data_IF_976134201011
#
_entry.id   IF_976134201011
#
_cell.length_a   1.000
_cell.length_b   1.000
_cell.length_c   1.000
_cell.angle_alpha   90.00
_cell.angle_beta   90.00
_cell.angle_gamma   90.00
#
_symmetry.space_group_name_H-M   'P 1'
#
loop_
_entity.id
_entity.type
_entity.pdbx_description
1 polymer ?
#
# COMPACT_ATOMS: atom_id res chain seq x y z
N UNK A 1 8.11 -2.61 80.17
CA UNK A 1 9.48 -3.19 79.28
C UNK A 1 8.39 -4.20 78.15
N UNK A 2 7.33 -5.17 78.64
CA UNK A 2 7.34 -5.84 77.53
C UNK A 2 6.06 -5.11 76.74
N UNK A 3 5.55 -4.00 77.14
CA UNK A 3 4.41 -3.40 76.17
C UNK A 3 4.94 -2.18 75.54
N UNK A 4 6.06 -1.73 75.31
CA UNK A 4 6.42 -1.19 74.48
C UNK A 4 7.85 -2.12 73.54
N UNK A 5 8.15 -3.58 73.61
CA UNK A 5 8.80 -4.25 72.79
C UNK A 5 7.50 -4.92 71.86
N UNK A 6 6.52 -4.55 72.20
CA UNK A 6 5.00 -5.32 71.26
C UNK A 6 4.98 -3.62 70.46
N UNK A 7 5.41 -2.92 70.77
CA UNK A 7 5.07 -1.25 69.91
C UNK A 7 6.30 -1.20 68.87
N UNK A 8 7.28 -1.86 68.94
CA UNK A 8 8.47 -0.84 68.27
C UNK A 8 8.19 -2.74 67.06
N UNK A 9 7.49 -4.18 67.95
CA UNK A 9 7.44 -4.94 66.94
C UNK A 9 6.24 -4.99 65.58
N UNK A 10 5.59 -3.76 66.22
CA UNK A 10 4.35 -3.31 65.51
C UNK A 10 4.39 -2.45 64.54
N UNK A 11 5.75 -1.26 64.81
CA UNK A 11 6.10 -0.43 63.72
C UNK A 11 7.17 -0.63 62.99
N UNK A 12 8.11 -1.88 63.17
CA UNK A 12 8.83 -2.89 62.03
C UNK A 12 8.13 -3.47 61.11
N UNK A 13 6.82 -3.71 61.19
CA UNK A 13 6.01 -4.49 60.06
C UNK A 13 5.18 -3.48 59.17
N UNK A 14 6.26 -2.59 58.71
CA UNK A 14 6.17 -2.17 57.62
C UNK A 14 5.84 -2.76 56.32
N UNK A 15 4.27 -3.49 55.87
CA UNK A 15 4.28 -3.81 55.57
C UNK A 15 4.50 -3.07 53.70
N UNK A 16 5.52 -3.90 53.27
CA UNK A 16 5.87 -2.77 51.80
C UNK A 16 4.24 -3.80 51.07
N UNK A 17 3.43 -3.59 51.24
CA UNK A 17 2.66 -4.04 50.15
C UNK A 17 3.15 -3.45 48.59
N UNK A 18 2.86 -4.46 47.74
CA UNK A 18 3.52 -4.18 46.07
C UNK A 18 2.08 -3.74 45.83
N UNK A 19 1.87 -2.33 45.25
CA UNK A 19 1.17 -1.56 44.78
C UNK A 19 0.56 -2.01 43.34
N UNK A 20 1.38 -3.24 42.57
CA UNK A 20 1.27 -3.92 41.39
C UNK A 20 -0.15 -4.36 41.37
N UNK A 21 -1.25 -4.48 40.73
CA UNK A 21 -2.49 -5.37 40.17
C UNK A 21 -1.97 -6.66 39.46
N UNK A 22 -2.43 -7.55 40.37
CA UNK A 22 -2.74 -9.05 39.62
C UNK A 22 -4.13 -9.39 39.76
N UNK A 23 -4.45 -10.11 38.31
CA UNK A 23 -5.55 -10.56 37.90
C UNK A 23 -4.93 -11.92 37.36
N UNK A 24 -5.64 -12.57 38.63
CA UNK A 24 -5.22 -14.30 38.11
C UNK A 24 -4.07 -14.77 38.31
N UNK A 25 -3.10 -13.86 38.79
CA UNK A 25 -1.92 -14.33 39.36
C UNK A 25 -1.87 -13.88 41.16
N UNK A 26 -1.11 -14.33 42.02
CA UNK A 26 -0.50 -13.61 43.54
C UNK A 26 1.19 -13.22 43.26
N UNK A 27 1.74 -13.17 42.37
CA UNK A 27 2.77 -13.18 42.05
C UNK A 27 2.95 -12.13 41.02
N UNK A 28 2.35 -10.91 40.66
CA UNK A 28 2.83 -10.31 39.61
C UNK A 28 4.22 -9.78 39.27
N UNK A 29 4.76 -9.82 37.81
CA UNK A 29 6.01 -9.46 37.66
C UNK A 29 6.68 -8.47 38.23
N UNK A 30 8.00 -8.39 38.63
CA UNK A 30 8.32 -7.22 39.57
C UNK A 30 8.21 -5.95 38.62
N UNK A 31 8.48 -6.00 37.31
CA UNK A 31 8.10 -4.70 36.32
C UNK A 31 6.75 -4.46 35.46
N UNK A 32 5.86 -5.00 36.12
CA UNK A 32 4.55 -4.86 35.64
C UNK A 32 4.19 -4.16 36.99
N UNK A 33 2.75 -3.25 36.63
CA UNK A 33 1.99 -2.32 37.29
C UNK A 33 0.32 -3.17 37.26
N UNK A 34 0.51 -3.96 36.12
CA UNK A 34 -0.88 -5.07 36.36
C UNK A 34 -0.46 -5.86 35.32
N UNK A 35 -0.17 -6.86 36.14
CA UNK A 35 -0.49 -8.38 34.97
C UNK A 35 -1.81 -9.56 35.12
N UNK A 36 -2.01 -9.73 33.69
CA UNK A 36 -3.33 -10.18 33.99
C UNK A 36 -2.72 -11.85 33.41
N UNK A 37 -3.04 -12.70 34.00
CA UNK A 37 -2.38 -14.15 33.94
C UNK A 37 -3.75 -15.19 34.05
N UNK A 38 -4.20 -15.55 32.53
CA UNK A 38 -5.27 -16.38 32.62
C UNK A 38 -4.99 -17.60 31.09
N UNK A 39 -5.28 -18.81 31.38
CA UNK A 39 -5.30 -19.47 30.24
C UNK A 39 -6.50 -20.36 29.46
N UNK A 40 -7.74 -19.17 29.82
CA UNK A 40 -8.95 -19.13 29.38
C UNK A 40 -10.56 -17.90 29.10
N UNK A 41 -9.13 -16.74 29.67
CA UNK A 41 -9.90 -15.43 29.16
C UNK A 41 -8.36 -14.81 28.66
N UNK A 42 -8.61 -13.56 27.65
CA UNK A 42 -7.44 -12.44 27.40
C UNK A 42 -8.18 -10.95 28.13
N UNK A 43 -7.22 -10.20 28.06
CA UNK A 43 -7.58 -8.58 28.25
C UNK A 43 -8.83 -7.92 26.65
N UNK A 44 -9.70 -7.27 27.25
CA UNK A 44 -10.64 -7.15 26.38
C UNK A 44 -10.82 -5.30 26.68
N UNK A 45 -9.75 -4.54 25.64
CA UNK A 45 -9.37 -3.44 25.97
C UNK A 45 -10.64 -2.22 26.00
N UNK A 46 -10.96 -1.14 26.29
CA UNK A 46 -12.04 -0.22 25.60
C UNK A 46 -12.41 -0.24 23.95
N UNK A 47 -13.52 -0.65 23.65
CA UNK A 47 -14.05 -0.90 22.14
C UNK A 47 -14.54 -0.15 22.05
N UNK A 48 -14.32 0.82 20.65
CA UNK A 48 -14.86 1.94 20.32
C UNK A 48 -15.45 2.00 18.96
N UNK A 49 -15.96 2.79 17.76
CA UNK A 49 -16.19 3.28 16.90
C UNK A 49 -15.02 4.13 16.55
N UNK A 50 -14.53 4.21 15.22
CA UNK A 50 -13.65 5.27 14.78
C UNK A 50 -13.98 6.64 14.80
N UNK A 51 -15.24 7.11 14.59
CA UNK A 51 -16.01 8.66 15.42
C UNK A 51 -15.74 8.58 16.36
N UNK A 52 -15.42 7.67 17.59
CA UNK A 52 -15.60 7.73 19.21
C UNK A 52 -14.02 7.87 19.09
N UNK A 53 -12.99 6.67 18.67
CA UNK A 53 -11.79 7.17 18.69
C UNK A 53 -11.24 8.64 18.02
N UNK A 54 -11.56 9.10 17.19
CA UNK A 54 -11.44 10.86 16.35
C UNK A 54 -12.30 11.95 17.80
N UNK A 55 -12.61 11.24 18.46
CA UNK A 55 -13.35 12.57 19.75
C UNK A 55 -12.54 12.47 21.15
N UNK A 56 -11.51 11.48 21.51
CA UNK A 56 -11.13 11.58 22.51
C UNK A 56 -10.46 12.92 22.69
N UNK A 57 -10.80 13.35 23.75
CA UNK A 57 -10.37 14.70 24.23
C UNK A 57 -8.82 14.19 24.68
N UNK A 58 -7.87 15.18 24.55
CA UNK A 58 -6.72 14.98 25.13
C UNK A 58 -6.03 13.83 25.77
N UNK A 59 -6.16 13.18 24.26
CA UNK A 59 -5.79 11.39 24.74
C UNK A 59 -3.97 11.42 25.04
N UNK A 60 -3.27 10.80 25.95
CA UNK A 60 -2.13 10.51 26.28
C UNK A 60 -1.21 9.50 25.42
N UNK A 61 -0.15 9.69 25.13
CA UNK A 61 0.68 8.89 24.67
C UNK A 61 0.83 7.42 25.12
N UNK A 62 0.62 6.53 24.54
CA UNK A 62 0.63 5.35 24.57
C UNK A 62 -0.51 4.48 24.89
N UNK A 63 -1.97 5.21 25.12
CA UNK A 63 -3.77 4.84 25.23
C UNK A 63 -3.66 3.88 24.37
N UNK A 64 -4.22 3.03 24.41
CA UNK A 64 -4.55 1.38 23.74
C UNK A 64 -6.11 1.44 23.73
N UNK A 65 -6.59 0.95 22.28
CA UNK A 65 -7.92 0.99 22.55
C UNK A 65 -8.01 -0.07 21.39
N UNK A 66 -9.72 -0.64 21.37
CA UNK A 66 -9.83 -1.63 19.87
C UNK A 66 -10.94 -0.65 18.93
N UNK A 67 -10.59 -0.60 18.04
CA UNK A 67 -11.45 -0.06 17.02
C UNK A 67 -12.15 -1.09 16.18
N UNK A 68 -13.37 -1.34 16.85
CA UNK A 68 -14.44 -2.58 16.11
C UNK A 68 -14.73 -1.92 14.26
N UNK A 69 -14.97 -1.04 14.24
CA UNK A 69 -15.32 -0.85 12.43
C UNK A 69 -14.26 0.24 11.77
N UNK A 70 -12.91 0.75 12.33
CA UNK A 70 -12.12 1.41 11.68
C UNK A 70 -11.57 0.34 10.58
N UNK A 71 -10.58 0.86 10.11
CA UNK A 71 -9.92 0.30 8.63
C UNK A 71 -8.68 0.27 8.97
N UNK A 72 -8.03 -0.49 9.11
CA UNK A 72 -8.08 -1.51 9.13
C UNK A 72 -9.14 -1.88 10.89
N UNK A 73 -9.65 -2.81 11.01
CA UNK A 73 -10.08 -3.29 12.78
C UNK A 73 -9.03 -3.60 13.31
N UNK A 74 -8.80 -3.32 14.73
CA UNK A 74 -8.07 -3.66 15.45
C UNK A 74 -7.55 -3.24 16.49
N UNK A 75 -6.39 -3.32 17.27
CA UNK A 75 -5.77 -2.65 18.58
C UNK A 75 -4.98 -1.39 17.70
N UNK A 76 -5.64 -0.33 18.33
CA UNK A 76 -4.81 1.45 18.46
C UNK A 76 -3.98 1.73 19.64
N UNK A 77 -3.19 2.18 19.32
CA UNK A 77 -2.46 2.97 20.14
C UNK A 77 -2.26 5.03 19.71
N UNK A 78 -2.20 5.67 20.52
CA UNK A 78 -2.30 6.86 20.62
C UNK A 78 -0.33 7.56 20.72
N UNK A 79 -0.19 7.77 19.66
CA UNK A 79 1.51 7.94 19.00
C UNK A 79 2.22 9.29 19.48
N UNK A 80 0.80 9.95 20.52
CA UNK A 80 1.57 11.70 21.06
C UNK A 80 0.86 12.55 19.64
N UNK A 81 -0.03 12.18 18.59
CA UNK A 81 -0.30 13.02 17.94
C UNK A 81 -1.66 12.24 16.91
N UNK A 82 -1.91 10.89 16.77
CA UNK A 82 -2.87 10.75 16.01
C UNK A 82 -3.05 9.05 16.76
N UNK A 83 -4.14 8.61 16.81
CA UNK A 83 -4.26 6.66 16.96
C UNK A 83 -3.63 6.32 15.62
N UNK A 84 -2.64 5.51 16.41
CA UNK A 84 -1.94 4.12 14.68
C UNK A 84 -2.93 2.88 15.21
N UNK A 85 -2.57 2.07 14.44
CA UNK A 85 -2.93 0.87 14.08
C UNK A 85 -2.03 0.09 14.86
N UNK A 86 -2.01 -1.00 15.54
CA UNK A 86 -0.77 -1.95 15.95
C UNK A 86 -0.50 -2.77 15.31
N UNK A 87 -1.63 -3.27 14.62
CA UNK A 87 -1.46 -4.52 13.24
C UNK A 87 -0.71 -3.80 12.05
N UNK A 88 -0.93 -2.59 11.75
CA UNK A 88 -0.20 -1.92 10.60
C UNK A 88 0.34 -1.09 11.11
N UNK A 89 1.74 -1.33 12.15
CA UNK A 89 2.63 -0.38 12.33
C UNK A 89 3.80 -0.22 11.31
N UNK A 90 3.93 0.94 11.05
CA UNK A 90 4.29 1.48 9.15
C UNK A 90 5.96 0.54 9.85
N UNK A 91 6.36 -0.12 9.26
CA UNK A 91 7.75 -0.89 8.99
C UNK A 91 8.83 0.30 9.33
N UNK A 92 9.92 -0.41 10.37
CA UNK A 92 10.51 0.41 11.08
C UNK A 92 11.94 0.82 9.88
N UNK A 93 11.88 -0.43 8.83
CA UNK A 93 13.17 0.07 8.00
C UNK A 93 12.77 0.05 6.85
N UNK A 94 11.81 0.83 6.32
CA UNK A 94 11.22 1.80 5.23
C UNK A 94 12.24 2.26 4.12
N UNK A 95 12.48 2.20 3.46
CA UNK A 95 13.28 3.29 2.42
C UNK A 95 12.78 4.46 1.91
N UNK A 96 13.48 5.74 1.66
CA UNK A 96 12.78 6.86 1.57
C UNK A 96 12.16 6.78 0.17
N UNK A 97 11.93 5.81 -0.65
CA UNK A 97 11.38 5.52 -1.76
C UNK A 97 10.29 4.70 -1.20
N UNK A 98 9.89 4.37 -0.09
CA UNK A 98 8.43 3.42 0.22
C UNK A 98 7.81 4.53 0.83
N UNK A 99 6.32 3.73 0.53
CA UNK A 99 4.83 4.59 1.11
C UNK A 99 4.32 3.30 1.67
N UNK A 100 3.73 3.32 3.08
CA UNK A 100 3.38 2.44 3.46
C UNK A 100 1.54 3.11 3.63
N UNK A 101 0.63 1.80 3.14
CA UNK A 101 -0.65 2.04 2.65
C UNK A 101 -1.16 1.37 4.07
N UNK A 102 -2.04 2.09 4.65
CA UNK A 102 -2.57 1.75 6.49
C UNK A 102 -3.73 0.74 6.39
N UNK A 103 -3.72 0.83 4.88
CA UNK A 103 -5.83 0.20 4.91
C UNK A 103 -5.33 -0.92 4.50
N UNK A 104 -4.39 -1.53 3.65
CA UNK A 104 -3.96 -2.63 2.96
C UNK A 104 -3.03 -3.20 3.54
N UNK A 105 -1.91 -2.61 4.25
CA UNK A 105 -0.61 -3.10 5.18
C UNK A 105 0.47 -3.37 4.17
N UNK A 106 0.06 -3.06 3.00
CA UNK A 106 1.11 -3.13 1.82
C UNK A 106 2.15 -1.82 1.79
N UNK A 107 3.45 -1.98 1.43
CA UNK A 107 4.38 -1.13 1.15
C UNK A 107 4.19 -0.83 -0.80
N UNK A 108 4.47 0.46 -1.10
CA UNK A 108 4.52 0.88 -2.69
C UNK A 108 5.57 1.66 -2.37
N UNK A 109 6.20 1.69 -3.79
CA UNK A 109 7.24 2.65 -4.60
C UNK A 109 6.17 4.10 -3.58
N UNK A 110 6.79 5.49 -3.61
CA UNK A 110 6.41 6.61 -3.48
C UNK A 110 5.73 7.49 -4.50
N UNK A 111 6.58 6.85 -5.73
CA UNK A 111 6.39 7.61 -7.09
C UNK A 111 5.83 6.57 -8.10
N UNK A 112 5.84 7.19 -9.14
CA UNK A 112 5.17 6.24 -10.34
C UNK A 112 6.72 5.92 -10.97
N UNK A 113 6.64 4.78 -11.70
CA UNK A 113 7.86 4.55 -12.32
C UNK A 113 8.42 5.32 -13.07
N UNK A 114 9.44 6.23 -13.13
CA UNK A 114 9.93 6.70 -14.13
C UNK A 114 9.58 8.62 -13.92
N UNK A 115 8.88 8.36 -12.49
CA UNK A 115 8.93 9.96 -12.40
C UNK A 115 9.99 10.71 -11.50
N UNK A 116 10.37 11.72 -11.70
CA UNK A 116 11.29 12.40 -10.94
C UNK A 116 10.92 12.56 -9.03
N UNK A 117 9.56 12.91 -9.07
CA UNK A 117 9.14 13.51 -8.05
C UNK A 117 7.68 12.58 -6.96
N UNK A 118 7.31 12.19 -6.03
CA UNK A 118 6.26 12.11 -5.33
C UNK A 118 5.26 13.42 -5.79
N UNK A 119 3.88 13.08 -6.35
CA UNK A 119 2.97 14.09 -6.82
C UNK A 119 2.58 14.96 -5.88
N UNK A 120 2.42 16.06 -6.09
CA UNK A 120 1.93 17.43 -5.66
C UNK A 120 0.30 18.02 -5.62
N UNK A 121 -0.43 17.18 -6.93
CA UNK A 121 -1.75 17.23 -7.34
C UNK A 121 -1.70 16.10 -8.08
N UNK A 122 -2.99 15.77 -8.70
CA UNK A 122 -3.27 15.06 -9.80
C UNK A 122 -3.20 15.36 -10.78
N UNK A 123 -2.66 16.22 -11.15
CA UNK A 123 -1.46 16.82 -12.32
C UNK A 123 -0.55 16.80 -12.34
N UNK A 124 0.28 16.49 -11.20
CA UNK A 124 1.81 17.06 -11.76
C UNK A 124 2.50 16.25 -12.58
N UNK A 125 2.62 16.77 -13.78
CA UNK A 125 3.62 16.45 -14.99
C UNK A 125 5.04 15.57 -14.22
N UNK A 126 5.62 16.08 -12.97
CA UNK A 126 7.29 15.55 -12.90
C UNK A 126 6.67 14.27 -12.38
N UNK A 127 5.69 14.06 -12.11
CA UNK A 127 4.71 12.93 -11.13
C UNK A 127 4.56 11.66 -12.01
N UNK A 128 4.28 12.20 -13.11
CA UNK A 128 3.29 11.12 -14.31
C UNK A 128 4.05 9.86 -14.68
N UNK A 129 5.43 9.80 -14.24
CA UNK A 129 6.20 8.78 -14.98
C UNK A 129 6.05 8.76 -16.24
N UNK A 130 6.83 7.06 -16.66
CA UNK A 130 6.67 6.63 -18.10
C UNK A 130 5.46 5.71 -18.24
N UNK A 131 5.78 5.88 -19.63
CA UNK A 131 4.46 4.62 -20.28
C UNK A 131 4.60 3.27 -21.00
N UNK A 132 4.78 2.18 -20.22
CA UNK A 132 5.26 1.35 -20.11
C UNK A 132 4.08 0.26 -21.12
N UNK A 133 4.22 -0.78 -22.25
CA UNK A 133 3.91 -1.82 -23.04
C UNK A 133 4.02 -2.93 -21.90
N UNK A 134 2.51 -3.50 -22.11
CA UNK A 134 2.25 -5.11 -20.83
C UNK A 134 3.09 -5.71 -20.95
N UNK A 135 4.39 -6.07 -20.00
CA UNK A 135 5.29 -7.55 -20.50
C UNK A 135 6.43 -6.84 -21.09
N UNK A 136 7.03 -5.50 -21.26
CA UNK A 136 8.71 -4.91 -21.23
C UNK A 136 8.92 -4.45 -20.22
N UNK A 137 10.42 -4.75 -20.22
CA UNK A 137 11.38 -4.11 -19.65
C UNK A 137 11.35 -2.69 -19.32
N UNK A 138 12.43 -1.96 -18.93
CA UNK A 138 13.12 -0.50 -18.65
C UNK A 138 13.75 -0.53 -20.14
N UNK A 139 13.36 -0.53 -21.19
CA UNK A 139 14.29 -0.14 -22.23
C UNK A 139 14.57 0.76 -23.80
N UNK A 140 14.14 2.04 -23.01
CA UNK A 140 13.90 3.16 -23.94
C UNK A 140 12.07 3.24 -24.18
N UNK A 141 11.47 2.51 -24.55
CA UNK A 141 9.95 2.47 -25.57
C UNK A 141 9.40 3.30 -24.44
N UNK A 142 9.52 2.80 -23.18
CA UNK A 142 8.60 3.37 -22.07
C UNK A 142 8.57 5.35 -22.36
N UNK A 143 9.26 5.80 -22.89
CA UNK A 143 9.44 7.40 -22.91
C UNK A 143 8.31 7.91 -24.13
N UNK A 144 7.67 9.41 -23.85
CA UNK A 144 7.02 9.25 -24.06
C UNK A 144 7.16 10.17 -25.34
N UNK A 145 8.33 10.16 -25.99
CA UNK A 145 9.09 10.96 -27.14
C UNK A 145 9.65 9.52 -27.71
N UNK A 146 9.62 8.64 -27.65
CA UNK A 146 10.30 7.63 -27.77
C UNK A 146 10.14 6.89 -29.19
N UNK A 147 10.94 6.73 -30.86
CA UNK A 147 10.26 6.35 -31.83
C UNK A 147 9.49 5.08 -31.91
N UNK A 148 8.56 4.80 -32.94
CA UNK A 148 7.55 4.26 -33.03
C UNK A 148 8.40 3.02 -34.04
N UNK A 149 7.50 2.16 -34.24
CA UNK A 149 7.64 1.03 -35.06
C UNK A 149 6.46 0.14 -34.84
N UNK A 150 6.15 -0.43 -36.27
CA UNK A 150 4.60 -1.22 -36.26
C UNK A 150 5.08 -2.78 -36.34
N UNK A 151 4.10 -3.40 -34.91
CA UNK A 151 4.41 -4.28 -34.65
C UNK A 151 3.29 -6.10 -35.47
N UNK A 152 2.94 -7.16 -35.10
CA UNK A 152 3.81 -7.27 -33.33
C UNK A 152 5.69 -7.82 -34.03
N UNK A 153 6.44 -7.43 -32.86
CA UNK A 153 7.79 -7.83 -32.77
C UNK A 153 7.86 -9.68 -32.41
N UNK A 154 8.97 -9.75 -32.36
CA UNK A 154 9.52 -11.48 -32.45
C UNK A 154 10.04 -11.35 -31.31
N UNK A 155 10.03 -12.32 -30.01
CA UNK A 155 10.58 -12.58 -29.11
C UNK A 155 12.33 -11.83 -29.05
N UNK A 156 13.13 -11.96 -29.72
CA UNK A 156 14.47 -11.77 -29.98
C UNK A 156 14.47 -10.22 -30.39
N UNK A 157 13.61 -9.34 -30.22
CA UNK A 157 12.93 -7.83 -30.61
C UNK A 157 14.08 -7.04 -29.48
N UNK A 158 15.48 -5.98 -29.59
CA UNK A 158 16.32 -5.52 -29.00
C UNK A 158 16.40 -4.24 -28.66
N UNK A 159 15.05 -3.34 -30.12
CA UNK A 159 15.02 -1.93 -30.49
C UNK A 159 14.25 -1.18 -28.91
N UNK A 160 14.09 -0.20 -28.65
CA UNK A 160 14.10 0.49 -27.75
C UNK A 160 12.57 1.77 -28.53
N UNK A 161 11.80 1.14 -29.71
CA UNK A 161 11.32 1.48 -30.11
C UNK A 161 9.68 1.26 -29.61
N UNK A 162 8.81 2.29 -29.34
CA UNK A 162 7.48 2.01 -28.97
C UNK A 162 6.59 1.01 -30.20
N UNK A 163 5.96 -0.12 -29.81
CA UNK A 163 5.67 -1.25 -30.75
C UNK A 163 3.98 -0.58 -31.16
N UNK A 164 3.36 -0.14 -32.26
CA UNK A 164 2.23 0.06 -32.41
C UNK A 164 1.48 -0.76 -34.07
N UNK A 165 0.20 -0.66 -34.04
CA UNK A 165 -0.25 -1.42 -35.08
C UNK A 165 -0.66 -2.98 -34.72
N UNK A 166 -0.79 -3.55 -33.47
CA UNK A 166 -0.97 -4.39 -33.22
C UNK A 166 -1.65 -4.51 -31.33
N UNK A 167 -2.41 -5.69 -31.41
CA UNK A 167 -2.98 -5.97 -29.64
C UNK A 167 -2.21 -6.36 -28.79
N UNK A 168 -1.34 -6.63 -28.86
CA UNK A 168 -0.10 -7.33 -28.49
C UNK A 168 1.21 -7.10 -28.97
N UNK A 169 2.27 -6.51 -28.45
CA UNK A 169 3.45 -5.68 -29.03
C UNK A 169 4.18 -7.00 -29.68
N UNK A 170 3.93 -8.28 -29.24
CA UNK A 170 4.85 -9.68 -29.13
C UNK A 170 4.29 -10.48 -29.76
N UNK A 171 5.09 -11.16 -30.77
CA UNK A 171 4.04 -12.50 -31.18
C UNK A 171 5.42 -13.65 -31.31
N UNK A 172 4.91 -14.77 -30.87
CA UNK A 172 3.77 -15.19 -30.08
C UNK A 172 3.96 -14.49 -28.63
N UNK A 173 2.47 -14.46 -27.98
CA UNK A 173 2.19 -13.57 -26.38
C UNK A 173 2.72 -14.67 -25.62
N UNK A 174 3.36 -13.57 -24.49
CA UNK A 174 4.14 -14.22 -23.21
C UNK A 174 3.15 -13.55 -22.10
N UNK A 175 2.50 -14.47 -21.65
CA UNK A 175 1.64 -13.86 -20.42
C UNK A 175 2.57 -13.80 -18.92
N UNK A 176 3.38 -14.48 -19.42
CA UNK A 176 4.39 -14.53 -17.72
C UNK A 176 5.35 -13.79 -18.14
N UNK A 177 5.82 -12.19 -18.79
CA UNK A 177 6.38 -11.69 -18.43
C UNK A 177 6.48 -10.54 -17.51
N UNK A 178 5.19 -10.09 -17.09
CA UNK A 178 5.84 -9.35 -15.71
C UNK A 178 4.99 -10.25 -14.20
N UNK A 179 4.46 -11.41 -14.36
CA UNK A 179 3.93 -12.29 -12.89
C UNK A 179 4.44 -13.88 -13.62
N UNK A 180 5.58 -14.54 -12.80
CA UNK A 180 5.39 -15.82 -13.16
C UNK A 180 4.57 -16.39 -12.15
N UNK A 181 3.95 -15.81 -11.42
CA UNK A 181 2.99 -16.72 -10.24
C UNK A 181 1.92 -16.29 -10.94
N UNK A 182 0.90 -16.07 -9.92
CA UNK A 182 -0.55 -16.02 -9.83
C UNK A 182 -0.91 -14.57 -9.04
N UNK A 183 -2.72 -14.55 -8.97
CA UNK A 183 -3.01 -13.06 -8.54
C UNK A 183 -2.90 -13.55 -6.64
N UNK A 184 -3.04 -14.73 -5.97
CA UNK A 184 -2.46 -15.27 -4.63
C UNK A 184 -0.77 -15.03 -4.39
N UNK A 185 -0.67 -15.66 -5.12
CA UNK A 185 0.94 -15.94 -5.00
C UNK A 185 2.09 -15.05 -6.06
N UNK A 186 2.02 -13.71 -6.29
CA UNK A 186 2.49 -13.02 -7.17
C UNK A 186 4.02 -13.07 -6.99
N UNK A 187 4.51 -13.52 -8.28
CA UNK A 187 6.32 -13.65 -8.31
C UNK A 187 6.85 -13.15 -9.57
N UNK A 188 7.54 -11.99 -9.52
CA UNK A 188 8.39 -10.89 -10.60
C UNK A 188 8.88 -11.93 -11.55
N UNK A 189 9.19 -11.31 -12.44
CA UNK A 189 10.22 -11.90 -13.10
C UNK A 189 11.01 -11.28 -13.74
N UNK A 190 12.04 -11.03 -13.13
CA UNK A 190 13.21 -10.17 -12.89
C UNK A 190 14.26 -9.88 -14.44
N UNK A 191 13.27 -10.69 -15.86
CA UNK A 191 14.17 -10.20 -16.59
C UNK A 191 12.92 -9.16 -17.39
N UNK A 192 11.40 -9.14 -17.29
CA UNK A 192 10.72 -8.16 -17.85
C UNK A 192 9.94 -7.47 -16.81
N UNK A 193 9.61 -7.31 -15.61
CA UNK A 193 9.43 -6.44 -14.81
C UNK A 193 10.10 -5.27 -14.31
N UNK A 194 9.76 -4.36 -14.84
CA UNK A 194 10.49 -3.49 -14.57
C UNK A 194 10.64 -2.71 -13.66
N UNK A 195 9.71 -3.06 -12.92
CA UNK A 195 9.94 -2.59 -11.01
C UNK A 195 11.56 -2.64 -10.54
N UNK A 196 11.86 -2.12 -9.49
CA UNK A 196 13.50 -2.06 -9.36
C UNK A 196 13.14 -3.37 -8.46
N UNK A 197 14.51 -3.93 -7.74
CA UNK A 197 14.82 -4.85 -7.06
C UNK A 197 13.61 -4.25 -5.73
N UNK A 198 13.33 -6.05 -4.84
CA UNK A 198 12.18 -6.10 -4.25
C UNK A 198 11.02 -5.29 -4.41
N UNK A 199 10.95 -5.05 -5.75
CA UNK A 199 9.61 -4.63 -5.84
C UNK A 199 8.82 -5.31 -7.19
N UNK A 200 7.52 -4.91 -7.89
CA UNK A 200 7.34 -5.46 -8.83
C UNK A 200 5.75 -5.41 -9.24
N UNK A 201 5.50 -5.43 -10.44
CA UNK A 201 3.94 -5.20 -10.73
C UNK A 201 3.24 -5.48 -9.50
N UNK A 202 2.05 -4.88 -9.49
CA UNK A 202 0.70 -5.02 -8.70
C UNK A 202 -0.57 -5.78 -8.96
N UNK A 203 -0.87 -6.85 -8.29
CA UNK A 203 -1.97 -7.73 -8.79
C UNK A 203 -3.02 -7.25 -8.56
N UNK A 204 -4.40 -8.03 -8.97
CA UNK A 204 -5.68 -7.13 -9.22
C UNK A 204 -6.17 -6.73 -7.79
N UNK A 205 -5.96 -7.88 -6.96
CA UNK A 205 -6.51 -7.68 -5.63
C UNK A 205 -6.01 -6.86 -4.76
N UNK A 206 -4.35 -6.37 -5.04
CA UNK A 206 -3.52 -5.23 -4.48
C UNK A 206 -4.49 -4.08 -5.07
N UNK A 207 -4.33 -3.61 -6.00
CA UNK A 207 -5.37 -2.68 -6.52
C UNK A 207 -6.80 -2.48 -6.08
N UNK A 208 -7.69 -3.29 -5.46
CA UNK A 208 -8.47 -3.42 -4.90
C UNK A 208 -8.78 -3.07 -3.27
N UNK A 209 -7.50 -3.74 -2.96
CA UNK A 209 -7.34 -3.53 -1.35
C UNK A 209 -6.90 -1.66 -1.38
N UNK A 210 -6.39 -1.03 -2.02
CA UNK A 210 -5.99 0.26 -1.94
C UNK A 210 -7.55 1.08 -2.91
N UNK A 211 -8.11 0.89 -3.78
CA UNK A 211 -9.39 1.21 -4.06
C UNK A 211 -10.33 1.27 -3.53
N UNK A 212 -10.65 -0.03 -2.61
CA UNK A 212 -11.61 0.25 -1.68
C UNK A 212 -11.29 0.95 -0.58
N UNK A 213 -10.62 1.15 -0.28
CA UNK A 213 -9.97 2.57 1.14
C UNK A 213 -10.21 3.40 0.60
N UNK A 214 -10.20 3.97 -0.97
CA UNK A 214 -10.94 5.38 -1.43
C UNK A 214 -12.30 5.56 -0.65
N UNK A 215 -12.61 6.53 -0.70
CA UNK A 215 -13.92 7.76 -0.56
C UNK A 215 -14.80 6.55 -1.78
N UNK A 216 -16.40 6.86 -1.33
CA UNK A 216 -17.27 6.44 -1.85
C UNK A 216 -16.96 6.72 -3.50
N UNK A 217 -16.00 7.55 -3.93
CA UNK A 217 -15.77 7.83 -5.55
C UNK A 217 -14.57 7.16 -5.90
N UNK A 218 -13.87 7.01 -5.45
CA UNK A 218 -12.48 6.57 -5.90
C UNK A 218 -11.73 7.28 -7.41
N UNK A 219 -12.30 8.75 -6.99
CA UNK A 219 -12.13 9.93 -8.32
C UNK A 219 -10.18 10.27 -8.21
N UNK A 220 -10.28 11.32 -8.89
CA UNK A 220 -8.76 11.78 -9.01
C UNK A 220 -8.25 12.01 -7.30
N UNK A 221 -9.42 13.42 -6.84
CA UNK A 221 -9.05 13.30 -5.67
C UNK A 221 -8.27 12.97 -4.74
N UNK A 222 -9.89 11.46 -4.33
CA UNK A 222 -9.34 10.46 -3.26
C UNK A 222 -8.12 9.96 -3.95
N UNK A 223 -7.42 9.56 -4.75
CA UNK A 223 -7.00 8.65 -5.70
C UNK A 223 -5.63 9.58 -4.90
N UNK A 224 -5.59 10.70 -5.47
CA UNK A 224 -4.14 11.37 -4.73
C UNK A 224 -3.99 11.95 -3.10
N UNK A 225 -5.13 12.21 -2.78
CA UNK A 225 -5.39 11.79 -0.81
C UNK A 225 -5.23 10.92 -0.10
N UNK A 226 -5.22 9.55 -1.00
CA UNK A 226 -4.48 8.40 -0.36
C UNK A 226 -3.06 8.45 -0.28
N UNK A 227 -2.30 7.49 0.39
CA UNK A 227 -1.10 7.36 0.68
C UNK A 227 -0.30 7.47 -0.99
N UNK A 228 -0.63 6.54 -1.65
CA UNK A 228 -0.22 6.42 -3.14
C UNK A 228 -0.06 7.82 -3.76
N UNK A 229 -0.52 8.92 -3.85
CA UNK A 229 -0.57 10.20 -4.30
C UNK A 229 -0.76 9.80 -5.77
N UNK A 230 -2.06 9.15 -6.57
CA UNK A 230 -1.88 9.02 -8.02
C UNK A 230 -2.33 10.00 -8.78
N UNK A 231 -1.68 9.84 -10.17
CA UNK A 231 -1.89 11.07 -11.06
C UNK A 231 -2.68 10.87 -12.22
N UNK A 232 -3.19 12.07 -13.23
CA UNK A 232 -4.04 11.41 -14.17
C UNK A 232 -2.72 11.61 -15.75
N UNK A 233 -1.83 10.38 -15.24
CA UNK A 233 -0.88 9.84 -16.04
C UNK A 233 -0.94 10.19 -17.89
N UNK A 234 -2.65 10.20 -18.08
CA UNK A 234 -2.67 9.75 -19.60
C UNK A 234 -2.28 8.55 -20.25
N UNK A 235 -2.12 8.42 -21.49
CA UNK A 235 -1.76 6.97 -22.01
C UNK A 235 -1.25 6.99 -23.39
N UNK A 236 -0.09 6.55 -23.96
CA UNK A 236 0.21 6.14 -25.51
C UNK A 236 -0.43 5.40 -26.40
N UNK A 237 -1.00 6.01 -27.15
CA UNK A 237 -1.72 5.02 -27.72
C UNK A 237 -1.03 4.02 -28.75
N UNK A 238 -1.88 2.22 -28.53
CA UNK A 238 -1.05 1.41 -29.42
C UNK A 238 -1.26 1.88 -30.82
N UNK A 239 -2.27 2.42 -31.60
CA UNK A 239 -2.26 2.34 -32.99
C UNK A 239 -1.55 3.30 -33.88
N UNK A 240 -1.33 4.35 -32.94
CA UNK A 240 -0.26 5.33 -33.78
C UNK A 240 1.06 5.85 -32.71
N UNK A 241 0.97 5.41 -31.34
CA UNK A 241 2.02 5.88 -30.49
C UNK A 241 1.88 7.15 -30.22
N UNK A 242 0.69 8.03 -30.90
CA UNK A 242 0.73 9.56 -29.81
C UNK A 242 0.63 9.52 -29.00
N UNK A 243 0.50 10.64 -28.09
CA UNK A 243 0.17 10.70 -26.87
C UNK A 243 -1.20 10.96 -26.81
N UNK A 244 -2.13 10.17 -25.76
CA UNK A 244 -3.54 10.73 -25.04
C UNK A 244 -3.60 11.67 -24.56
N UNK A 245 -5.02 12.22 -23.89
CA UNK A 245 -5.31 13.43 -23.26
C UNK A 245 -4.70 13.17 -21.49
N UNK A 246 -4.05 13.81 -21.58
CA UNK A 246 -3.40 14.19 -19.98
C UNK A 246 -4.53 15.07 -19.23
N UNK A 247 -4.70 15.18 -17.94
CA UNK A 247 -5.19 15.68 -17.11
C UNK A 247 -6.80 15.35 -17.20
N UNK A 248 -7.08 13.90 -17.57
CA UNK A 248 -8.61 13.71 -17.48
C UNK A 248 -8.70 12.41 -17.21
N UNK A 249 -7.68 11.41 -17.21
CA UNK A 249 -7.54 9.97 -17.02
C UNK A 249 -6.05 9.72 -16.44
N UNK A 250 -6.08 9.04 -15.42
CA UNK A 250 -5.07 8.03 -15.03
C UNK A 250 -4.78 6.58 -15.10
N UNK A 251 -3.76 6.14 -16.14
CA UNK A 251 -4.04 4.51 -16.39
C UNK A 251 -2.83 3.99 -16.08
N UNK A 252 -2.98 2.62 -14.85
CA UNK A 252 -2.13 1.68 -14.33
C UNK A 252 -2.30 0.74 -14.58
N UNK A 253 -1.08 -0.16 -14.68
CA UNK A 253 -0.91 -1.62 -15.22
C UNK A 253 -0.90 -2.31 -14.11
N UNK A 254 -1.53 -3.52 -14.37
CA UNK A 254 -1.43 -4.58 -13.25
C UNK A 254 -1.03 -6.22 -13.79
N UNK A 255 -0.94 -7.02 -13.66
CA UNK A 255 -0.68 -8.20 -14.10
C UNK A 255 -1.41 -9.28 -14.49
N UNK A 256 -2.51 -9.02 -14.30
CA UNK A 256 -3.73 -9.69 -14.98
C UNK A 256 -3.65 -9.46 -16.28
N UNK A 257 -4.11 -10.54 -16.82
CA UNK A 257 -3.81 -10.33 -18.77
C UNK A 257 -5.52 -10.88 -19.31
N UNK A 258 -5.59 -11.21 -20.24
CA UNK A 258 -6.75 -11.43 -21.32
C UNK A 258 -6.71 -11.53 -22.50
N UNK A 259 -6.19 -13.10 -22.95
CA UNK A 259 -5.65 -12.83 -24.65
C UNK A 259 -4.41 -12.13 -24.72
N UNK A 260 -4.57 -11.34 -26.00
CA UNK A 260 -3.66 -10.20 -26.36
C UNK A 260 -4.16 -8.93 -25.96
N UNK A 261 -4.99 -9.04 -24.54
CA UNK A 261 -5.08 -7.82 -23.67
C UNK A 261 -4.28 -7.79 -22.05
N UNK A 262 -4.10 -6.52 -21.35
CA UNK A 262 -4.24 -7.00 -19.97
C UNK A 262 -5.19 -5.94 -19.43
N UNK A 263 -5.07 -5.85 -17.94
CA UNK A 263 -5.92 -5.09 -17.27
C UNK A 263 -5.37 -3.73 -16.53
N UNK A 264 -6.10 -2.59 -16.63
CA UNK A 264 -5.35 -1.46 -16.28
C UNK A 264 -6.60 -0.98 -15.32
N UNK A 265 -5.88 -0.44 -14.01
CA UNK A 265 -6.71 0.51 -12.98
C UNK A 265 -7.00 1.90 -13.58
N UNK A 266 -7.91 2.77 -14.34
CA UNK A 266 -8.19 3.98 -14.64
C UNK A 266 -8.90 4.85 -13.54
N UNK A 267 -7.93 6.51 -13.38
CA UNK A 267 -8.63 7.14 -12.66
C UNK A 267 -8.92 8.58 -13.02
N UNK A 268 -10.15 8.93 -12.89
CA UNK A 268 -10.49 9.85 -13.77
C UNK A 268 -11.48 11.58 -12.80
N UNK A 269 -11.31 12.70 -13.68
CA UNK A 269 -11.80 13.59 -12.46
C UNK A 269 -13.35 13.95 -12.73
N UNK A 270 -13.93 13.81 -11.07
CA UNK A 270 -15.12 14.01 -10.33
C UNK A 270 -16.47 12.99 -11.40
N UNK A 271 -16.75 12.61 -10.02
CA UNK A 271 -17.88 11.93 -9.69
C UNK A 271 -18.36 10.48 -10.85
N UNK A 272 -16.87 9.78 -11.37
CA UNK A 272 -16.79 8.14 -12.12
C UNK A 272 -16.01 7.53 -11.28
N UNK A 273 -16.40 6.54 -10.95
CA UNK A 273 -15.36 5.54 -10.48
C UNK A 273 -14.50 4.99 -11.06
N UNK A 274 -13.52 4.50 -10.02
CA UNK A 274 -12.35 4.14 -10.93
C UNK A 274 -12.45 2.66 -11.60
N UNK A 275 -12.00 2.72 -13.03
CA UNK A 275 -12.63 1.28 -13.93
C UNK A 275 -11.27 0.69 -14.21
N UNK A 276 -11.54 -0.47 -14.19
CA UNK A 276 -10.84 -1.95 -14.38
C UNK A 276 -11.11 -2.47 -15.69
N UNK A 277 -10.77 -2.28 -17.04
CA UNK A 277 -10.44 -2.84 -18.11
C UNK A 277 -9.58 -3.52 -18.71
N UNK A 278 -9.88 -4.57 -19.38
CA UNK A 278 -8.47 -5.27 -20.66
C UNK A 278 -8.46 -4.19 -21.77
N UNK A 279 -7.03 -3.88 -22.00
CA UNK A 279 -6.59 -2.94 -22.74
C UNK A 279 -5.80 -4.09 -23.82
N UNK A 280 -5.12 -3.58 -25.07
CA UNK A 280 -4.38 -3.93 -25.76
C UNK A 280 -3.08 -3.83 -25.22
N UNK A 281 -2.19 -4.76 -25.16
CA UNK A 281 -0.94 -5.09 -24.40
C UNK A 281 0.11 -4.15 -24.67
N UNK A 282 -0.31 -3.36 -26.13
CA UNK A 282 0.79 -2.45 -26.81
C UNK A 282 0.21 -1.17 -26.34
N UNK A 283 -0.55 -1.23 -25.19
CA UNK A 283 -0.89 0.33 -24.57
C UNK A 283 0.64 0.79 -24.00
N UNK A 284 0.83 2.21 -24.07
CA UNK A 284 1.65 2.57 -23.00
C UNK A 284 1.32 3.25 -21.73
N UNK A 285 0.82 2.40 -20.56
CA UNK A 285 0.27 3.07 -19.65
C UNK A 285 1.31 2.81 -18.33
N UNK A 286 0.81 3.75 -17.24
CA UNK A 286 1.83 3.72 -16.24
C UNK A 286 2.23 2.87 -15.68
N UNK A 287 3.21 2.85 -14.68
CA UNK A 287 3.52 1.64 -13.49
C UNK A 287 4.12 1.90 -12.35
N UNK A 288 2.75 1.66 -11.27
CA UNK A 288 3.35 1.73 -9.91
C UNK A 288 3.88 0.43 -9.05
N UNK A 289 4.82 0.43 -8.58
CA UNK A 289 5.62 -0.67 -7.88
C UNK A 289 4.66 -1.19 -6.43
N UNK A 290 4.61 -2.19 -6.45
CA UNK A 290 4.28 -2.89 -4.97
C UNK A 290 5.58 -3.52 -4.50
N UNK A 291 6.30 -3.43 -3.08
CA UNK A 291 6.66 -3.85 -2.43
C UNK A 291 6.90 -5.72 -2.27
N UNK A 292 7.09 -6.38 -2.59
CA UNK A 292 7.67 -7.86 -2.17
C UNK A 292 7.40 -8.22 -1.10
N UNK A 293 6.62 -9.54 -0.62
CA UNK A 293 6.89 -9.74 0.63
C UNK A 293 7.43 -11.13 0.79
#
# INVERSE_FOLDING_TARGET
MKKVILILMLLGASFTGFTQVGIGTNAPHPSAALEVSSTTQGFLPPRMKEVQLRTIKNPVEGLLVYCYDCKPKGMYYYDGRTFLSTINSKPSNMKSTDVYSPATGRIWMDRNLGASRVAKSPTDEAAYGDLYQWGRNTDGHEKRNSTVVAGPVSADYKGAAFITSSSDWLAPSNDKRWNLGDEKNPKKNEAYDPCPEGYRIPTESEWDGEVNSWGSKSSAEEAFESPLKLTLTGQRRYNDGTYGVMETVGHYWYSKVNGVSAYRLGIRISNTLADKRAVSRSWGLTVRCIKEQ
#
